data_IF_415195070365
#
_entry.id   IF_415195070365
#
_cell.length_a   1.000
_cell.length_b   1.000
_cell.length_c   1.000
_cell.angle_alpha   90.00
_cell.angle_beta   90.00
_cell.angle_gamma   90.00
#
_symmetry.space_group_name_H-M   'P 1'
#
loop_
_entity.id
_entity.type
_entity.pdbx_description
1 polymer ?
#
# COMPACT_ATOMS: atom_id res chain seq x y z
N UNK A 1 13.30 -8.79 0.58
CA UNK A 1 11.96 -8.42 -0.22
C UNK A 1 10.89 -8.44 1.06
N UNK A 2 10.75 -9.55 1.43
CA UNK A 2 9.51 -9.07 2.71
C UNK A 2 9.42 -8.56 3.39
N UNK A 3 10.13 -7.25 3.93
CA UNK A 3 10.34 -6.08 4.34
C UNK A 3 9.51 -5.06 3.27
N UNK A 4 10.09 -5.04 2.01
CA UNK A 4 9.64 -4.27 1.40
C UNK A 4 7.85 -4.18 1.48
N UNK A 5 7.41 -5.42 1.50
CA UNK A 5 6.15 -5.80 0.87
C UNK A 5 4.96 -5.51 1.89
N UNK A 6 5.84 -5.68 3.62
CA UNK A 6 5.45 -5.25 4.87
C UNK A 6 5.39 -3.77 4.82
N UNK A 7 6.21 -3.24 4.21
CA UNK A 7 6.16 -1.41 4.77
C UNK A 7 5.11 -0.98 3.68
N UNK A 8 4.91 -1.51 2.33
CA UNK A 8 4.05 -1.47 1.65
C UNK A 8 2.56 -1.13 2.02
N UNK A 9 2.34 -2.75 2.73
CA UNK A 9 1.17 -3.20 3.48
C UNK A 9 1.26 -1.64 5.01
N UNK A 10 2.07 -2.07 5.51
CA UNK A 10 2.05 -0.92 6.68
C UNK A 10 1.68 0.99 6.10
N UNK A 11 2.20 1.42 5.01
CA UNK A 11 1.55 2.55 4.11
C UNK A 11 0.82 2.15 3.84
N UNK A 12 -0.10 1.75 3.09
CA UNK A 12 -1.43 1.62 2.81
C UNK A 12 -2.61 1.79 3.72
N UNK A 13 -2.04 1.04 4.84
CA UNK A 13 -3.11 1.13 6.14
C UNK A 13 -3.10 2.23 6.85
N UNK A 14 -1.48 2.71 6.91
CA UNK A 14 -1.38 4.62 7.30
C UNK A 14 -2.30 5.32 6.91
N UNK A 15 -2.04 5.23 5.11
CA UNK A 15 -3.38 6.38 4.18
C UNK A 15 -4.46 6.07 4.27
N UNK A 16 -5.17 4.70 4.40
CA UNK A 16 -6.88 4.65 5.01
C UNK A 16 -6.76 5.14 6.23
N UNK A 17 -5.95 5.22 7.25
CA UNK A 17 -6.76 5.53 8.22
C UNK A 17 -6.55 7.41 8.43
N UNK A 18 -5.85 7.79 7.65
CA UNK A 18 -5.12 9.18 7.23
C UNK A 18 -6.57 9.63 6.41
N UNK A 19 -7.08 9.04 5.56
CA UNK A 19 -8.26 9.29 4.91
C UNK A 19 -9.55 9.19 5.53
N UNK A 20 -9.85 8.65 6.48
CA UNK A 20 -11.07 8.53 7.45
C UNK A 20 -10.67 9.63 8.96
N UNK A 21 -9.43 10.35 8.81
CA UNK A 21 -9.70 11.25 9.91
C UNK A 21 -9.94 12.08 9.07
N UNK A 22 -9.63 12.77 7.76
CA UNK A 22 -10.09 13.79 6.87
C UNK A 22 -11.30 13.74 6.68
N UNK A 23 -12.09 12.62 6.46
CA UNK A 23 -13.50 12.59 5.78
C UNK A 23 -13.99 12.76 7.32
N UNK A 24 -13.35 12.49 8.09
CA UNK A 24 -14.17 12.77 9.81
C UNK A 24 -14.06 14.16 10.25
N UNK A 25 -12.74 14.70 9.90
CA UNK A 25 -12.88 16.53 9.89
C UNK A 25 -13.82 17.01 9.22
N UNK A 26 -13.78 16.75 8.06
CA UNK A 26 -14.63 17.40 7.30
C UNK A 26 -16.24 17.50 7.20
N UNK A 27 -16.67 16.02 7.87
CA UNK A 27 -18.26 15.95 8.57
C UNK A 27 -18.77 16.58 9.43
N UNK A 28 -17.41 17.03 10.12
CA UNK A 28 -17.72 17.75 11.38
C UNK A 28 -17.84 18.78 11.55
N UNK A 29 -17.15 19.35 9.87
CA UNK A 29 -17.50 20.82 9.58
C UNK A 29 -16.10 21.69 10.20
N UNK A 30 -14.79 20.72 10.87
CA UNK A 30 -13.44 21.64 11.11
C UNK A 30 -12.86 21.86 10.31
N UNK A 31 -12.29 22.99 10.64
CA UNK A 31 -11.18 23.76 9.86
C UNK A 31 -11.63 23.85 8.16
N UNK A 32 -10.66 23.42 7.22
CA UNK A 32 -10.96 23.29 5.79
C UNK A 32 -11.46 22.47 5.16
N UNK A 33 -12.76 21.83 5.27
CA UNK A 33 -13.70 21.27 4.33
C UNK A 33 -13.42 20.49 3.05
N UNK A 34 -13.38 21.22 2.45
CA UNK A 34 -12.58 21.13 1.04
C UNK A 34 -11.61 20.34 0.94
N UNK A 35 -10.52 21.21 2.08
CA UNK A 35 -8.92 20.42 2.08
C UNK A 35 -9.03 19.32 2.23
N UNK A 36 -9.45 18.96 3.37
CA UNK A 36 -9.98 17.76 4.36
C UNK A 36 -10.86 16.63 3.08
N UNK A 37 -11.85 16.81 1.83
CA UNK A 37 -12.05 16.14 1.11
C UNK A 37 -11.25 15.79 0.32
N UNK A 38 -10.26 16.46 0.09
CA UNK A 38 -9.64 16.30 -1.10
C UNK A 38 -8.24 15.51 -0.80
N UNK A 39 -7.77 16.00 0.59
CA UNK A 39 -6.28 15.11 1.43
C UNK A 39 -7.07 13.72 1.42
N UNK A 40 -8.59 13.37 1.58
CA UNK A 40 -8.78 11.83 2.13
C UNK A 40 -8.72 11.39 0.71
N UNK A 41 -9.24 12.21 -0.27
CA UNK A 41 -8.60 11.12 -1.48
C UNK A 41 -7.79 10.81 -1.80
N UNK A 42 -6.59 12.05 -1.98
CA UNK A 42 -4.85 11.99 -2.01
C UNK A 42 -4.74 10.57 -1.61
N UNK A 43 -5.11 10.69 -0.41
CA UNK A 43 -4.67 9.27 0.37
C UNK A 43 -5.10 8.00 0.08
N UNK A 44 -6.53 7.71 -0.22
CA UNK A 44 -7.25 6.80 -0.47
C UNK A 44 -6.45 6.35 -1.94
N UNK A 45 -6.00 7.02 -2.76
CA UNK A 45 -5.56 6.89 -4.29
C UNK A 45 -4.09 6.01 -3.84
N UNK A 46 -2.97 6.85 -2.70
CA UNK A 46 -1.87 6.39 -1.93
C UNK A 46 -1.79 5.24 -1.79
N UNK A 47 -3.10 4.91 -1.16
CA UNK A 47 -3.53 3.61 -0.24
C UNK A 47 -3.32 2.11 -1.35
N UNK A 48 -4.12 2.55 -2.80
CA UNK A 48 -3.99 1.45 -3.09
C UNK A 48 -2.78 1.32 -4.25
N UNK A 49 -2.21 2.81 -4.35
CA UNK A 49 -0.65 2.60 -4.84
C UNK A 49 0.26 1.86 -4.06
N UNK A 50 -0.09 2.31 -2.88
CA UNK A 50 0.99 1.02 -2.20
C UNK A 50 0.61 -0.49 -2.04
N UNK A 51 -0.49 -0.81 -2.21
CA UNK A 51 -1.15 -2.10 -1.81
C UNK A 51 -0.76 -2.87 -3.25
N UNK A 52 -0.82 -1.98 -4.19
CA UNK A 52 -0.61 -2.61 -5.51
C UNK A 52 1.21 -3.12 -5.87
N UNK A 53 1.93 -1.92 -5.04
CA UNK A 53 3.48 -2.43 -4.98
C UNK A 53 3.48 -3.58 -4.23
N UNK A 54 3.08 -3.51 -2.82
CA UNK A 54 3.32 -4.91 -1.96
C UNK A 54 2.90 -6.30 -2.68
N UNK A 55 1.17 -6.29 -3.56
CA UNK A 55 1.59 -7.58 -4.79
C UNK A 55 2.16 -7.62 -5.45
N UNK A 56 2.64 -6.61 -6.55
CA UNK A 56 4.50 -6.67 -7.44
C UNK A 56 4.96 -7.48 -6.53
N UNK A 57 5.53 -6.60 -5.19
CA UNK A 57 6.87 -7.49 -4.61
C UNK A 57 6.14 -9.12 -3.79
N UNK A 58 5.36 -9.47 -4.08
CA UNK A 58 5.08 -10.74 -3.49
C UNK A 58 5.26 -11.73 -4.81
N UNK A 59 4.54 -10.79 -6.01
CA UNK A 59 4.70 -11.94 -7.07
C UNK A 59 6.30 -11.73 -7.49
N UNK A 60 6.72 -10.99 -7.19
CA UNK A 60 8.57 -10.81 -7.16
C UNK A 60 9.06 -12.28 -6.61
N UNK A 61 8.99 -11.93 -5.36
CA UNK A 61 9.34 -13.10 -4.38
C UNK A 61 9.23 -14.26 -4.89
N UNK A 62 7.81 -14.63 -5.21
CA UNK A 62 7.38 -16.07 -6.00
C UNK A 62 8.09 -16.25 -7.10
N UNK A 63 8.31 -15.53 -7.94
CA UNK A 63 9.17 -16.12 -9.58
C UNK A 63 11.15 -16.02 -9.26
N UNK A 64 11.01 -15.44 -8.01
CA UNK A 64 12.66 -15.70 -7.91
C UNK A 64 12.60 -16.75 -6.75
N UNK A 65 11.62 -17.44 -5.71
CA UNK A 65 11.78 -18.50 -5.19
C UNK A 65 11.35 -19.61 -6.31
N UNK A 66 10.79 -19.42 -7.42
CA UNK A 66 10.58 -20.76 -7.85
C UNK A 66 11.97 -20.91 -9.28
N UNK A 67 12.90 -19.79 -9.38
CA UNK A 67 14.00 -19.83 -9.84
C UNK A 67 15.08 -20.42 -9.48
N UNK A 68 15.42 -20.53 -8.21
CA UNK A 68 16.27 -20.79 -6.92
C UNK A 68 15.66 -22.45 -6.68
N UNK A 69 14.40 -22.72 -6.97
CA UNK A 69 14.41 -24.28 -6.58
C UNK A 69 14.15 -25.66 -7.78
N UNK A 70 15.43 -24.90 -8.80
CA UNK A 70 15.93 -25.50 -9.91
C UNK A 70 17.15 -26.52 -9.47
N UNK A 71 17.07 -27.81 -9.07
CA UNK A 71 18.23 -28.62 -9.25
C UNK A 71 18.84 -28.80 -10.54
N UNK A 72 20.30 -27.98 -10.48
CA UNK A 72 21.15 -28.63 -11.45
C UNK A 72 21.57 -29.66 -11.92
N UNK A 73 20.35 -31.03 -12.02
CA UNK A 73 20.76 -32.01 -12.57
C UNK A 73 21.62 -32.02 -13.82
N UNK A 74 22.94 -31.65 -13.69
CA UNK A 74 23.49 -32.09 -14.14
C UNK A 74 24.76 -33.60 -13.84
N UNK A 75 24.35 -34.52 -14.37
CA UNK A 75 25.45 -35.84 -13.87
C UNK A 75 26.68 -35.72 -14.54
#
# INVERSE_FOLDING_TARGET
MERAREGHRRAALAHERSAELHETAARAGVGDVEAHRRHAVEHRDAAVEDERKAVADDERTAVADRREGLPDERG
#
